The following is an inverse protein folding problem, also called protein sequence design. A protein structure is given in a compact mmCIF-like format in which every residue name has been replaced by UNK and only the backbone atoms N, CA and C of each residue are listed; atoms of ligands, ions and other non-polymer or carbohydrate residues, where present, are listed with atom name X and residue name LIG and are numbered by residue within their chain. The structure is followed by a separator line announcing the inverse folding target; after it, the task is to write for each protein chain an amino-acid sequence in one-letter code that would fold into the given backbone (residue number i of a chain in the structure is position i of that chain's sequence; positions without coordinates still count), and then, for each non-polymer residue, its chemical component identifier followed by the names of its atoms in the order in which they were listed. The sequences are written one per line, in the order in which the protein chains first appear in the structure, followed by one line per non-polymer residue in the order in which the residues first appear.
data_IF_937247240121
#
_entry.id   IF_937247240121
#
_cell.length_a   1.000
_cell.length_b   1.000
_cell.length_c   1.000
_cell.angle_alpha   90.00
_cell.angle_beta   90.00
_cell.angle_gamma   90.00
#
_symmetry.space_group_name_H-M   'P 1'
#
loop_
_entity.id
_entity.type
_entity.pdbx_description
1 polymer ?
#
# COMPACT_ATOMS: atom_id res chain seq x y z
N UNK A 1 4.74 -11.27 19.38
CA UNK A 1 5.06 -10.28 20.02
C UNK A 1 6.28 -9.79 19.74
N UNK A 2 6.98 -10.38 18.82
CA UNK A 2 8.45 -10.00 17.87
C UNK A 2 8.48 -9.20 16.98
N UNK A 3 6.74 -9.00 16.45
CA UNK A 3 6.33 -8.41 15.07
C UNK A 3 6.64 -7.13 15.24
N UNK A 4 5.72 -6.70 16.20
CA UNK A 4 5.62 -4.93 16.76
C UNK A 4 6.87 -3.90 16.94
N UNK A 5 7.74 -4.86 16.80
CA UNK A 5 9.39 -4.00 16.73
C UNK A 5 10.33 -3.68 15.60
N UNK A 6 9.84 -4.05 14.88
CA UNK A 6 10.29 -2.97 13.80
C UNK A 6 9.73 -1.88 13.28
N UNK A 7 9.90 -0.94 14.15
CA UNK A 7 9.19 0.08 13.62
C UNK A 7 10.16 1.14 12.07
N UNK A 8 9.30 1.21 12.09
CA UNK A 8 9.25 1.67 10.41
C UNK A 8 8.79 0.99 9.20
N UNK A 9 7.57 0.90 8.54
CA UNK A 9 6.87 -0.76 7.95
C UNK A 9 7.92 -0.88 6.37
N UNK A 10 8.58 -1.96 6.45
CA UNK A 10 9.73 -2.24 5.57
C UNK A 10 8.80 -1.91 4.45
N UNK A 11 10.34 -1.14 3.51
CA UNK A 11 9.73 -0.85 2.38
C UNK A 11 10.07 -1.73 1.36
N UNK A 12 8.83 -1.70 0.46
CA UNK A 12 9.05 -2.94 -0.50
C UNK A 12 8.58 -2.35 -2.33
N UNK A 13 9.74 -2.43 -3.01
CA UNK A 13 9.69 -2.44 -4.28
C UNK A 13 9.71 -3.19 -4.69
N UNK A 14 9.70 -3.36 -6.58
CA UNK A 14 9.32 -4.74 -7.71
C UNK A 14 10.72 -5.26 -7.82
N UNK A 15 11.58 -4.72 -7.21
CA UNK A 15 12.98 -5.72 -7.40
C UNK A 15 13.16 -6.61 -5.94
N UNK A 16 12.55 -5.84 -5.10
CA UNK A 16 12.62 -6.67 -3.47
C UNK A 16 11.35 -8.22 -3.86
N UNK A 17 9.98 -7.58 -4.65
CA UNK A 17 9.22 -8.31 -4.46
C UNK A 17 9.98 -9.35 -5.94
N UNK A 18 10.56 -9.25 -6.38
CA UNK A 18 11.11 -9.83 -7.67
C UNK A 18 12.25 -11.10 -7.13
N UNK A 19 13.10 -10.73 -5.75
CA UNK A 19 13.97 -11.48 -5.69
C UNK A 19 13.22 -11.90 -4.20
N UNK A 20 12.43 -11.79 -3.51
CA UNK A 20 12.12 -12.68 -3.13
C UNK A 20 11.16 -14.30 -2.84
N UNK A 21 10.65 -13.36 -4.53
CA UNK A 21 9.92 -14.84 -4.91
C UNK A 21 10.25 -15.43 -5.90
N UNK A 22 10.86 -15.19 -7.35
CA UNK A 22 11.65 -16.16 -8.37
C UNK A 22 12.67 -17.19 -7.49
N UNK A 23 13.28 -16.82 -6.75
CA UNK A 23 14.10 -18.00 -6.37
C UNK A 23 13.19 -19.56 -6.13
N UNK A 24 12.06 -19.02 -5.79
CA UNK A 24 11.41 -20.32 -5.56
C UNK A 24 10.44 -21.00 -6.71
N UNK A 25 10.65 -20.23 -7.65
CA UNK A 25 9.71 -20.32 -9.12
C UNK A 25 10.73 -21.77 -9.57
N UNK A 26 10.13 -22.93 -9.57
CA UNK A 26 10.99 -23.88 -10.85
C UNK A 26 10.52 -23.84 -12.23
N UNK A 27 9.88 -23.25 -12.55
CA UNK A 27 8.90 -23.30 -14.19
C UNK A 27 9.79 -22.02 -14.75
N UNK A 28 10.26 -20.60 -13.89
CA UNK A 28 10.48 -19.59 -14.97
C UNK A 28 12.31 -19.82 -14.43
N UNK A 29 13.06 -19.97 -15.71
CA UNK A 29 14.37 -19.97 -14.72
C UNK A 29 15.11 -18.77 -14.96
N UNK A 30 14.73 -17.69 -15.79
CA UNK A 30 15.40 -16.51 -16.14
C UNK A 30 14.59 -15.35 -15.53
N UNK A 31 15.84 -14.38 -14.68
CA UNK A 31 15.06 -13.36 -14.26
C UNK A 31 14.45 -12.11 -15.13
N UNK A 32 14.48 -12.42 -16.32
CA UNK A 32 13.75 -11.71 -17.57
C UNK A 32 12.41 -11.58 -17.87
N UNK A 33 12.48 -13.35 -17.61
CA UNK A 33 11.30 -14.19 -17.91
C UNK A 33 10.15 -14.39 -16.73
N UNK A 34 10.75 -14.51 -15.46
CA UNK A 34 9.67 -13.83 -14.89
C UNK A 34 9.08 -12.56 -14.09
N UNK A 35 9.76 -11.47 -14.60
CA UNK A 35 9.34 -10.13 -14.59
C UNK A 35 8.40 -9.46 -15.44
N UNK A 36 8.68 -10.56 -16.32
CA UNK A 36 8.06 -10.30 -18.00
C UNK A 36 6.47 -10.63 -17.65
N UNK A 37 6.53 -12.32 -17.57
CA UNK A 37 5.01 -13.49 -16.77
C UNK A 37 4.64 -12.63 -15.61
N UNK A 38 4.93 -12.51 -15.26
CA UNK A 38 4.67 -11.46 -14.04
C UNK A 38 3.59 -10.36 -14.40
N UNK A 39 4.25 -9.17 -14.48
CA UNK A 39 3.78 -7.73 -15.34
C UNK A 39 2.78 -8.28 -16.86
N UNK A 40 2.73 -9.56 -17.37
CA UNK A 40 1.48 -9.48 -18.34
C UNK A 40 0.72 -10.23 -17.66
N UNK A 41 0.43 -11.34 -16.31
CA UNK A 41 -0.31 -11.57 -15.53
C UNK A 41 -1.29 -10.65 -14.92
N UNK A 42 -0.58 -9.14 -14.99
CA UNK A 42 -1.05 -8.00 -14.15
C UNK A 42 -1.43 -7.18 -14.95
N UNK A 43 -1.61 -7.35 -16.24
CA UNK A 43 -2.07 -6.51 -17.27
C UNK A 43 -1.14 -5.84 -18.35
N UNK A 44 0.00 -5.60 -18.10
CA UNK A 44 1.26 -5.14 -18.85
C UNK A 44 1.20 -6.00 -19.92
N UNK A 45 1.18 -4.94 -21.51
CA UNK A 45 1.29 -5.70 -22.57
C UNK A 45 2.56 -6.08 -23.13
N UNK A 46 3.74 -5.35 -22.78
CA UNK A 46 5.12 -5.43 -23.08
C UNK A 46 6.08 -4.86 -22.99
N UNK A 47 7.05 -5.38 -22.11
CA UNK A 47 8.27 -5.28 -21.37
C UNK A 47 9.46 -5.44 -22.70
N UNK A 48 10.57 -5.14 -22.72
CA UNK A 48 11.81 -5.43 -23.54
C UNK A 48 12.48 -6.01 -22.67
N UNK A 49 13.53 -7.45 -23.22
CA UNK A 49 14.34 -7.96 -22.14
C UNK A 49 15.34 -7.04 -21.58
N UNK A 50 15.88 -6.04 -21.88
CA UNK A 50 16.89 -4.87 -21.27
C UNK A 50 15.84 -4.24 -20.19
N UNK A 51 14.79 -4.02 -19.92
CA UNK A 51 14.48 -3.20 -19.10
C UNK A 51 13.81 -4.17 -18.02
N UNK A 52 13.77 -5.33 -18.21
CA UNK A 52 13.06 -6.83 -17.44
C UNK A 52 13.87 -7.09 -16.46
N UNK A 53 14.88 -7.42 -17.15
CA UNK A 53 16.69 -7.38 -16.42
C UNK A 53 17.09 -6.09 -15.59
N UNK A 54 16.77 -4.61 -15.70
CA UNK A 54 16.76 -3.81 -14.93
C UNK A 54 15.93 -3.22 -13.92
N UNK A 55 14.79 -3.94 -13.98
CA UNK A 55 13.50 -3.58 -12.89
C UNK A 55 13.97 -5.21 -11.96
N UNK A 56 14.14 -6.29 -12.38
CA UNK A 56 15.08 -7.16 -11.64
C UNK A 56 15.57 -6.89 -10.96
N UNK A 57 16.68 -6.35 -10.83
CA UNK A 57 18.20 -5.61 -10.48
C UNK A 57 17.83 -4.60 -9.62
N UNK A 58 16.56 -3.45 -10.03
CA UNK A 58 17.04 -2.57 -9.02
C UNK A 58 17.72 -1.26 -10.19
N UNK A 59 18.22 -1.33 -11.11
CA UNK A 59 18.73 -0.75 -12.00
C UNK A 59 17.61 0.66 -12.44
N UNK A 60 16.57 0.01 -12.56
CA UNK A 60 15.35 1.14 -12.76
C UNK A 60 14.26 1.07 -12.12
N UNK A 61 13.59 1.77 -11.37
CA UNK A 61 12.74 2.72 -11.20
C UNK A 61 11.34 1.57 -11.58
N UNK A 62 10.61 1.69 -11.04
CA UNK A 62 8.69 0.72 -11.58
C UNK A 62 8.05 2.40 -11.93
N UNK A 63 8.64 2.99 -13.16
CA UNK A 63 7.97 4.24 -13.34
C UNK A 63 6.43 4.30 -13.47
N UNK A 64 5.56 5.50 -13.51
CA UNK A 64 4.52 5.93 -13.90
C UNK A 64 3.85 5.62 -15.09
N UNK A 65 5.16 6.19 -16.17
CA UNK A 65 5.07 5.48 -17.43
C UNK A 65 5.11 4.07 -17.64
N UNK A 66 5.40 3.30 -17.00
CA UNK A 66 5.29 1.62 -16.98
C UNK A 66 4.30 1.41 -16.55
N UNK A 67 3.31 2.13 -14.81
CA UNK A 67 2.31 2.11 -14.65
C UNK A 67 0.92 1.94 -15.25
N UNK A 68 1.24 3.35 -16.18
CA UNK A 68 0.25 3.82 -16.38
C UNK A 68 -0.48 2.77 -18.21
N UNK A 69 0.46 1.62 -18.40
CA UNK A 69 0.84 0.90 -19.59
C UNK A 69 0.05 -0.51 -18.91
N UNK A 70 -0.51 -0.93 -17.80
CA UNK A 70 -1.35 -1.45 -17.48
C UNK A 70 -3.09 -1.37 -17.56
N UNK A 71 -3.31 -2.38 -18.08
CA UNK A 71 -4.58 -2.80 -18.03
C UNK A 71 -5.56 -1.86 -17.19
N UNK A 72 -6.66 -1.78 -17.50
CA UNK A 72 -7.70 -1.11 -16.86
C UNK A 72 -8.79 -2.01 -15.76
N UNK A 73 -8.50 -2.94 -16.48
CA UNK A 73 -9.57 -4.18 -16.27
C UNK A 73 -8.54 -5.13 -14.74
N UNK A 74 -9.09 -5.33 -14.01
CA UNK A 74 -9.06 -6.13 -12.97
C UNK A 74 -8.19 -8.08 -12.75
N UNK A 75 -7.02 -7.63 -12.94
CA UNK A 75 -6.17 -8.77 -13.44
C UNK A 75 -6.09 -9.76 -11.93
N UNK A 76 -6.44 -9.47 -10.97
CA UNK A 76 -6.18 -10.49 -9.91
C UNK A 76 -6.22 -12.20 -9.82
N UNK A 77 -7.09 -12.38 -10.30
CA UNK A 77 -7.08 -13.86 -10.78
C UNK A 77 -5.96 -14.41 -11.27
N UNK A 78 -5.83 -13.56 -12.51
CA UNK A 78 -5.03 -14.14 -13.24
C UNK A 78 -2.78 -13.95 -12.49
N UNK A 79 -2.70 -12.89 -11.85
CA UNK A 79 -1.78 -13.12 -10.84
C UNK A 79 -1.96 -14.22 -9.20
N UNK A 80 -3.13 -13.99 -9.09
CA UNK A 80 -3.19 -15.23 -8.22
C UNK A 80 -2.48 -16.90 -8.83
N UNK A 81 -3.25 -16.89 -10.33
CA UNK A 81 -2.56 -18.11 -11.08
C UNK A 81 -1.28 -18.03 -11.09
N UNK A 82 -0.94 -16.55 -11.86
CA UNK A 82 0.48 -16.81 -12.13
C UNK A 82 1.46 -17.41 -10.78
N UNK A 83 0.56 -16.85 -9.57
CA UNK A 83 2.20 -17.42 -8.12
C UNK A 83 1.75 -18.81 -8.20
N UNK A 84 0.31 -19.23 -7.78
CA UNK A 84 -0.21 -20.57 -7.76
C UNK A 84 0.72 -21.71 -8.69
N UNK A 85 0.79 -21.37 -10.32
CA UNK A 85 1.37 -22.18 -10.86
C UNK A 85 2.97 -21.96 -10.90
N UNK A 86 3.52 -20.83 -9.68
CA UNK A 86 5.26 -20.95 -10.71
C UNK A 86 6.02 -21.28 -8.86
N UNK A 87 5.16 -20.93 -8.10
CA UNK A 87 5.52 -21.00 -6.57
C UNK A 87 5.59 -22.38 -6.20
N UNK A 88 6.72 -23.09 -6.12
CA UNK A 88 7.21 -24.28 -5.63
C UNK A 88 7.66 -24.73 -4.11
N UNK A 89 7.94 -23.37 -3.43
CA UNK A 89 8.79 -23.74 -2.13
C UNK A 89 8.09 -22.32 -1.56
N UNK A 90 7.13 -22.68 -1.22
CA UNK A 90 6.16 -21.70 -0.30
C UNK A 90 6.92 -21.50 0.96
N UNK A 91 7.75 -22.15 1.74
CA UNK A 91 8.23 -21.69 3.09
C UNK A 91 9.39 -21.05 3.03
N UNK A 92 10.39 -21.08 1.34
CA UNK A 92 11.14 -20.32 1.29
C UNK A 92 10.79 -19.12 0.90
N UNK A 93 9.90 -18.30 0.23
CA UNK A 93 9.01 -17.58 0.12
C UNK A 93 8.75 -16.79 1.50
N UNK A 94 7.98 -17.38 2.37
CA UNK A 94 7.93 -16.85 3.78
C UNK A 94 8.65 -16.46 4.46
N UNK A 95 9.64 -17.13 4.21
CA UNK A 95 11.41 -16.90 5.14
C UNK A 95 11.82 -15.71 5.12
N UNK A 96 11.78 -15.88 3.03
CA UNK A 96 12.65 -14.74 2.39
C UNK A 96 12.09 -13.27 2.85
N UNK A 97 10.76 -13.29 3.10
CA UNK A 97 9.93 -12.35 3.47
C UNK A 97 9.90 -11.71 4.98
N UNK A 98 10.44 -12.75 5.76
CA UNK A 98 10.66 -13.01 7.15
C UNK A 98 8.73 -12.67 7.98
N UNK A 99 8.10 -13.78 7.26
CA UNK A 99 6.81 -13.78 7.60
C UNK A 99 7.13 -14.78 8.83
N UNK A 100 6.71 -14.78 10.01
CA UNK A 100 7.25 -16.05 11.07
C UNK A 100 6.11 -17.27 11.02
N UNK A 101 6.37 -18.14 10.37
CA UNK A 101 5.80 -19.47 10.08
C UNK A 101 5.75 -20.29 10.98
N UNK A 102 5.32 -21.43 11.76
CA UNK A 102 5.58 -22.36 13.06
C UNK A 102 5.08 -23.38 12.42
N UNK A 103 4.06 -23.83 11.66
CA UNK A 103 3.32 -24.83 10.88
C UNK A 103 2.52 -24.41 9.70
N UNK A 104 2.93 -25.59 8.45
CA UNK A 104 1.66 -25.62 7.63
C UNK A 104 1.55 -23.94 6.58
N UNK A 105 2.09 -23.75 5.45
CA UNK A 105 2.52 -23.00 4.81
C UNK A 105 1.28 -23.14 3.98
N UNK A 106 0.60 -21.87 4.11
CA UNK A 106 -1.21 -21.97 3.12
C UNK A 106 -0.90 -20.95 1.60
N UNK A 107 -0.10 -22.05 0.79
CA UNK A 107 -0.14 -21.80 -0.65
C UNK A 107 -0.71 -20.67 -1.04
N UNK A 108 -2.38 -20.77 -1.47
CA UNK A 108 -3.70 -20.06 -1.46
C UNK A 108 -3.28 -18.46 -0.47
N UNK A 109 -3.05 -17.97 0.20
CA UNK A 109 -3.13 -17.15 1.50
C UNK A 109 -1.58 -16.35 0.64
N UNK A 110 -0.40 -16.95 0.81
CA UNK A 110 0.91 -16.89 0.14
C UNK A 110 0.66 -15.88 -0.94
N UNK A 111 -0.18 -16.52 -2.26
CA UNK A 111 0.19 -16.10 -3.77
C UNK A 111 -1.37 -14.29 -3.28
N UNK A 112 -2.55 -14.96 -2.58
CA UNK A 112 -3.01 -13.39 -2.64
C UNK A 112 -2.56 -12.34 -2.16
N UNK A 113 -1.96 -12.80 -1.08
CA UNK A 113 -0.49 -11.53 -0.48
C UNK A 113 0.39 -10.91 -0.93
N UNK A 114 1.25 -11.96 -1.98
CA UNK A 114 1.71 -11.45 -3.24
C UNK A 114 0.82 -10.70 -4.07
N UNK A 115 -0.14 -11.09 -4.71
CA UNK A 115 -1.29 -10.44 -5.83
C UNK A 115 -1.13 -9.25 -5.36
N UNK A 116 -2.02 -9.04 -3.95
CA UNK A 116 -2.12 -7.61 -3.22
C UNK A 116 -0.96 -6.67 -3.38
N UNK A 117 0.16 -7.29 -3.17
CA UNK A 117 1.33 -6.46 -2.57
C UNK A 117 2.24 -5.70 -4.16
N UNK A 118 1.92 -6.42 -5.03
CA UNK A 118 2.22 -6.62 -6.61
C UNK A 118 1.00 -4.94 -6.97
N UNK A 119 0.27 -5.48 -6.39
CA UNK A 119 -1.24 -4.07 -7.07
C UNK A 119 -0.83 -2.91 -6.42
N UNK A 120 -0.09 -3.06 -5.04
CA UNK A 120 0.12 -1.31 -3.99
C UNK A 120 1.07 -1.14 -4.91
N UNK A 121 2.12 -1.98 -5.29
CA UNK A 121 3.19 -1.60 -6.37
C UNK A 121 3.08 -0.70 -7.77
N UNK A 122 1.57 -0.88 -8.48
CA UNK A 122 1.08 -0.63 -9.58
C UNK A 122 0.21 0.51 -9.39
N UNK A 123 -0.34 0.53 -7.88
CA UNK A 123 -1.63 1.69 -7.61
C UNK A 123 -0.48 2.61 -7.05
N UNK A 124 0.68 2.50 -6.43
CA UNK A 124 1.26 3.05 -5.51
C UNK A 124 2.55 3.82 -6.01
N UNK A 125 3.45 4.50 -5.27
CA UNK A 125 4.64 4.88 -5.73
C UNK A 125 5.93 4.26 -6.23
N UNK A 126 7.02 3.94 -6.07
CA UNK A 126 7.66 2.98 -6.51
C UNK A 126 8.34 2.13 -5.43
N UNK A 127 8.32 3.05 -4.47
CA UNK A 127 8.06 2.20 -3.28
C UNK A 127 7.23 2.05 -2.33
N UNK A 128 6.79 0.76 -2.16
CA UNK A 128 5.47 0.71 -1.00
C UNK A 128 5.04 0.09 0.45
N UNK A 129 4.22 0.51 0.98
CA UNK A 129 4.55 -0.39 2.00
C UNK A 129 4.57 -2.08 1.66
N UNK A 130 5.54 -2.78 2.95
CA UNK A 130 5.42 -4.14 3.00
C UNK A 130 4.21 -4.62 3.64
N UNK A 131 3.03 -5.02 3.20
CA UNK A 131 2.00 -5.63 3.42
C UNK A 131 1.53 -7.35 3.34
N UNK A 132 3.26 -7.85 2.96
CA UNK A 132 2.24 -9.39 2.89
C UNK A 132 2.47 -10.07 3.98
N UNK A 133 3.45 -9.59 5.14
CA UNK A 133 2.69 -10.44 6.04
C UNK A 133 1.47 -10.34 7.28
N UNK A 134 0.88 -8.91 7.26
CA UNK A 134 -0.01 -9.04 7.24
C UNK A 134 -1.37 -9.12 6.76
N UNK A 135 -1.10 -9.10 5.44
CA UNK A 135 -2.11 -10.32 4.12
C UNK A 135 -2.02 -11.37 4.26
N UNK A 136 -1.22 -12.15 4.70
CA UNK A 136 -0.91 -13.32 4.54
C UNK A 136 -1.42 -13.98 5.74
N UNK A 137 -1.73 -13.02 7.20
CA UNK A 137 -2.25 -13.43 8.52
C UNK A 137 -3.67 -13.16 8.13
N UNK A 138 -3.85 -12.31 7.39
CA UNK A 138 -5.54 -12.42 7.37
C UNK A 138 -6.07 -13.57 6.34
N UNK A 139 -5.19 -13.22 5.58
CA UNK A 139 -6.05 -14.60 4.68
C UNK A 139 -5.58 -16.02 4.92
N UNK A 140 -4.58 -16.23 5.94
CA UNK A 140 -4.63 -17.54 6.53
C UNK A 140 -5.86 -17.90 7.51
N UNK A 141 -5.87 -16.72 8.29
CA UNK A 141 -7.23 -17.39 9.28
C UNK A 141 -8.85 -16.87 8.57
N UNK A 142 -9.12 -16.47 7.50
CA UNK A 142 -10.45 -17.00 6.51
C UNK A 142 -10.68 -18.22 6.06
N UNK A 143 -9.97 -19.03 7.14
CA UNK A 143 -10.25 -20.60 6.17
C UNK A 143 -12.05 -20.99 6.73
N UNK A 144 -12.60 -20.62 5.24
CA UNK A 144 -13.99 -21.30 4.48
C UNK A 144 -14.89 -20.99 3.63
N UNK A 145 -14.39 -20.03 3.38
CA UNK A 145 -15.12 -18.78 1.88
C UNK A 145 -14.38 -19.05 1.02
N UNK A 146 -15.47 -19.26 -0.50
CA UNK A 146 -14.54 -19.31 -1.88
C UNK A 146 -14.25 -17.59 -1.78
N UNK A 147 -12.55 -17.49 -1.85
CA UNK A 147 -12.38 -16.21 -1.71
C UNK A 147 -12.95 -15.94 -3.38
N UNK A 148 -13.56 -15.24 -3.62
CA UNK A 148 -14.85 -14.33 -4.73
C UNK A 148 -14.21 -13.16 -4.07
N UNK A 149 -13.26 -12.53 -3.32
CA UNK A 149 -13.00 -11.19 -2.58
C UNK A 149 -11.94 -10.91 -3.97
N UNK A 150 -12.66 -9.95 -4.32
CA UNK A 150 -12.29 -9.05 -4.97
C UNK A 150 -10.96 -7.99 -4.34
N UNK A 151 -9.83 -7.57 -4.71
CA UNK A 151 -8.68 -6.89 -3.93
C UNK A 151 -9.80 -5.81 -3.16
N UNK A 152 -8.91 -5.07 -2.35
CA UNK A 152 -9.41 -4.06 -2.00
C UNK A 152 -9.50 -3.45 -2.86
N UNK A 153 -10.54 -3.04 -3.55
CA UNK A 153 -10.61 -2.00 -4.86
C UNK A 153 -10.71 -0.79 -4.07
N UNK A 154 -11.02 0.43 -4.49
CA UNK A 154 -11.30 1.69 -4.15
C UNK A 154 -13.24 1.60 -3.84
N UNK A 155 -13.78 2.04 -3.10
CA UNK A 155 -15.10 1.69 -2.88
C UNK A 155 -15.93 1.94 -4.28
N UNK A 156 -15.24 2.76 -5.34
CA UNK A 156 -15.72 2.95 -6.49
C UNK A 156 -15.13 2.46 -7.61
N UNK A 157 -14.89 1.42 -8.57
CA UNK A 157 -14.51 1.33 -9.61
C UNK A 157 -13.37 2.41 -10.68
N UNK A 158 -12.30 1.99 -11.03
CA UNK A 158 -12.19 3.21 -11.48
C UNK A 158 -11.32 4.65 -10.73
N UNK A 159 -11.73 4.47 -9.31
CA UNK A 159 -11.05 5.28 -8.51
C UNK A 159 -9.73 5.32 -8.32
N UNK A 160 -8.63 6.22 -7.95
CA UNK A 160 -7.70 5.85 -7.72
C UNK A 160 -7.29 7.49 -6.78
N UNK A 161 -6.07 7.65 -6.05
CA UNK A 161 -5.34 8.93 -5.64
C UNK A 161 -4.36 8.59 -5.07
N UNK A 162 -3.41 9.64 -5.12
CA UNK A 162 -2.30 9.64 -4.43
C UNK A 162 -2.06 11.00 -4.00
N UNK A 163 -1.12 11.08 -2.61
CA UNK A 163 -1.15 11.80 -1.97
C UNK A 163 0.55 12.30 -1.60
N UNK A 164 1.23 13.34 -1.77
CA UNK A 164 2.24 13.64 -1.36
C UNK A 164 1.86 14.81 0.20
N UNK A 165 3.09 14.44 0.57
CA UNK A 165 3.25 15.08 1.78
C UNK A 165 4.58 14.65 3.02
N UNK A 166 4.76 15.64 3.88
CA UNK A 166 5.59 15.17 5.08
C UNK A 166 5.01 14.02 5.33
N UNK A 167 5.37 12.59 5.87
CA UNK A 167 4.64 11.39 7.13
C UNK A 167 5.35 11.41 8.63
N UNK A 168 6.18 12.21 8.24
CA UNK A 168 6.55 12.18 9.93
C UNK A 168 6.78 13.98 9.89
N UNK A 169 6.76 14.09 11.23
CA UNK A 169 6.83 15.67 11.96
C UNK A 169 7.35 15.13 13.56
N UNK A 170 8.27 15.48 13.76
CA UNK A 170 9.18 15.61 15.51
C UNK A 170 8.38 17.28 15.93
N UNK A 171 7.83 17.15 17.08
CA UNK A 171 7.36 18.12 17.74
C UNK A 171 7.71 18.18 18.88
N UNK A 172 7.80 19.06 19.97
CA UNK A 172 7.09 19.20 21.57
C UNK A 172 6.17 18.43 21.69
N UNK A 173 5.66 18.15 23.24
CA UNK A 173 5.09 17.40 23.11
C UNK A 173 3.53 18.51 23.51
N UNK A 174 3.67 19.95 23.54
CA UNK A 174 2.71 20.57 23.21
C UNK A 174 2.43 21.67 22.14
N UNK A 175 3.54 21.24 21.34
CA UNK A 175 3.64 22.02 19.92
C UNK A 175 2.64 21.63 19.00
N UNK A 176 1.75 22.55 18.09
CA UNK A 176 1.55 22.51 16.86
C UNK A 176 1.55 22.71 15.44
N UNK A 177 1.61 21.56 14.79
CA UNK A 177 2.21 21.43 13.66
C UNK A 177 1.41 21.76 12.64
N UNK A 178 1.43 22.24 10.90
CA UNK A 178 0.73 22.80 9.99
C UNK A 178 1.59 21.82 9.57
N UNK A 179 0.06 20.62 8.96
CA UNK A 179 0.17 19.36 8.05
C UNK A 179 -0.18 19.96 6.78
N UNK A 180 0.29 19.70 5.54
CA UNK A 180 -0.42 19.97 4.57
C UNK A 180 -0.08 18.58 3.45
N UNK A 181 -1.02 17.93 2.78
CA UNK A 181 -1.17 17.20 1.99
C UNK A 181 -1.34 18.05 0.14
N UNK A 182 -0.60 17.33 -0.66
CA UNK A 182 -0.91 17.68 -1.87
C UNK A 182 -1.58 16.03 -2.55
N UNK A 183 -3.29 16.62 -3.13
CA UNK A 183 -3.87 15.10 -3.31
C UNK A 183 -3.83 14.72 -4.72
N UNK A 184 -4.00 14.34 -5.75
CA UNK A 184 -3.95 13.79 -6.85
C UNK A 184 -4.94 12.89 -7.25
N UNK A 185 -6.18 13.51 -7.77
CA UNK A 185 -7.23 12.21 -8.29
C UNK A 185 -6.22 11.14 -9.57
N UNK A 186 -5.68 10.10 -9.19
CA UNK A 186 -5.30 9.66 -10.27
C UNK A 186 -6.16 8.22 -11.16
N UNK A 187 -7.77 8.90 -10.59
CA UNK A 187 -8.63 7.49 -10.74
C UNK A 187 -9.34 8.01 -11.92
N UNK A 188 -10.27 7.32 -12.90
CA UNK A 188 -11.06 7.82 -13.75
C UNK A 188 -12.20 8.67 -13.36
N UNK A 189 -12.86 8.47 -12.12
CA UNK A 189 -13.96 9.13 -11.53
C UNK A 189 -13.76 10.80 -10.91
N UNK A 190 -14.76 11.45 -11.58
CA UNK A 190 -14.90 13.06 -10.79
C UNK A 190 -14.96 12.91 -9.24
N UNK A 191 -14.40 13.34 -8.22
CA UNK A 191 -14.45 13.52 -7.32
C UNK A 191 -15.55 14.33 -6.66
N UNK A 192 -16.77 13.91 -6.00
CA UNK A 192 -17.76 14.93 -5.56
C UNK A 192 -18.14 14.73 -4.32
N UNK A 193 -18.26 15.90 -3.22
CA UNK A 193 -18.86 15.62 -2.16
C UNK A 193 -17.91 14.85 -0.97
N UNK A 194 -16.97 14.89 -1.38
CA UNK A 194 -15.99 13.91 -0.93
C UNK A 194 -15.24 14.90 0.82
N UNK A 195 -14.57 14.23 1.31
CA UNK A 195 -14.16 14.98 2.57
C UNK A 195 -12.98 14.05 3.03
N UNK A 196 -12.09 14.25 3.40
CA UNK A 196 -10.48 13.75 4.56
C UNK A 196 -10.85 14.28 5.67
N UNK A 197 -11.43 13.18 7.11
CA UNK A 197 -11.83 12.71 8.01
C UNK A 197 -10.73 12.11 8.86
N UNK A 198 -10.41 12.80 10.09
CA UNK A 198 -9.84 12.40 10.80
C UNK A 198 -10.44 11.25 12.04
N UNK A 199 -9.53 10.02 11.53
CA UNK A 199 -9.85 8.72 12.52
C UNK A 199 -9.14 9.10 13.97
N UNK A 200 -9.71 9.44 14.96
CA UNK A 200 -9.40 9.57 16.13
C UNK A 200 -9.72 8.61 17.11
N UNK A 201 -8.98 7.54 17.69
CA UNK A 201 -9.14 6.11 18.67
C UNK A 201 -9.02 6.80 19.77
N UNK A 202 -10.08 6.21 20.92
CA UNK A 202 -10.15 6.59 22.27
C UNK A 202 -9.12 7.17 23.10
N UNK A 203 -7.76 6.70 22.82
CA UNK A 203 -6.62 6.82 23.51
C UNK A 203 -5.70 7.87 22.40
N UNK A 204 -6.39 8.90 21.36
CA UNK A 204 -5.21 9.28 21.02
C UNK A 204 -5.15 10.56 21.48
N UNK A 205 -4.25 11.48 22.16
CA UNK A 205 -3.79 12.36 22.51
C UNK A 205 -3.76 14.00 21.40
N UNK A 206 -3.17 13.60 19.99
CA UNK A 206 -3.16 14.35 19.08
C UNK A 206 -4.43 14.40 18.51
N UNK A 207 -4.89 16.35 18.46
CA UNK A 207 -5.94 16.80 17.91
C UNK A 207 -5.58 17.49 16.38
N UNK A 208 -6.56 17.04 15.43
CA UNK A 208 -6.36 17.62 14.16
C UNK A 208 -7.66 19.20 14.42
N UNK A 209 -7.32 19.85 13.57
CA UNK A 209 -8.08 21.24 13.54
C UNK A 209 -7.85 21.95 12.12
N UNK A 210 -8.97 21.39 11.30
CA UNK A 210 -10.20 20.83 11.07
C UNK A 210 -9.94 19.12 11.18
N UNK A 211 -10.73 18.46 11.69
CA UNK A 211 -10.81 16.86 12.27
C UNK A 211 -11.76 16.56 10.93
N UNK A 212 -12.11 17.55 10.07
CA UNK A 212 -12.88 17.03 8.53
C UNK A 212 -12.21 18.25 7.76
N UNK A 213 -12.06 17.84 6.60
CA UNK A 213 -11.32 18.66 5.66
C UNK A 213 -12.46 18.50 3.98
N UNK A 214 -13.66 19.35 4.07
CA UNK A 214 -14.29 19.24 2.59
C UNK A 214 -13.59 19.09 1.49
N UNK A 215 -13.63 18.27 0.46
CA UNK A 215 -12.87 18.16 -0.80
C UNK A 215 -13.95 19.43 -1.68
N UNK A 216 -13.20 20.07 -2.71
CA UNK A 216 -14.04 20.43 -3.66
C UNK A 216 -13.98 19.46 -4.70
N UNK A 217 -15.05 19.48 -5.96
CA UNK A 217 -14.88 18.65 -6.72
C UNK A 217 -13.63 18.87 -7.22
N UNK A 218 -12.94 17.49 -7.38
CA UNK A 218 -11.68 16.98 -8.50
C UNK A 218 -11.58 16.35 -9.50
N UNK A 219 -11.56 16.33 -10.11
CA UNK A 219 -11.35 15.86 -11.98
C UNK A 219 -10.14 14.75 -12.20
N UNK A 220 -9.94 13.60 -12.99
CA UNK A 220 -9.21 13.04 -12.84
C UNK A 220 -7.86 14.07 -13.42
N UNK A 221 -6.82 13.60 -12.48
CA UNK A 221 -5.44 14.33 -12.98
C UNK A 221 -5.49 15.58 -12.62
N UNK A 222 -6.42 16.36 -11.61
CA UNK A 222 -6.04 17.46 -10.91
C UNK A 222 -5.83 17.06 -9.57
N UNK A 223 -4.94 18.23 -9.11
CA UNK A 223 -4.48 18.17 -7.88
C UNK A 223 -5.11 19.18 -6.60
N UNK A 224 -5.17 18.76 -5.32
CA UNK A 224 -5.73 19.94 -4.33
C UNK A 224 -4.55 19.70 -3.30
N UNK A 225 -4.20 21.43 -3.08
CA UNK A 225 -3.51 21.50 -1.48
C UNK A 225 -4.43 21.29 -0.46
N UNK A 226 -4.42 20.86 0.53
CA UNK A 226 -5.08 20.92 1.77
C UNK A 226 -4.48 20.91 3.18
N UNK A 227 -5.05 21.69 3.92
CA UNK A 227 -4.15 21.80 5.66
C UNK A 227 -4.71 21.03 6.37
N UNK A 228 -4.34 20.54 7.73
CA UNK A 228 -4.91 20.63 8.93
C UNK A 228 -3.88 21.46 9.93
N UNK A 229 -3.86 21.72 10.87
CA UNK A 229 -3.19 21.51 12.10
C UNK A 229 -3.32 20.58 12.88
N UNK A 230 -2.63 20.03 13.55
CA UNK A 230 -1.79 18.96 14.09
C UNK A 230 -1.77 19.38 15.58
N UNK A 231 -2.62 19.30 16.87
CA UNK A 231 -2.23 19.97 18.26
C UNK A 231 -1.96 18.34 18.95
N UNK A 232 -0.45 18.62 19.37
CA UNK A 232 0.13 17.35 20.17
C UNK A 232 -0.53 17.44 21.65
N UNK A 233 -1.22 17.61 22.58
CA UNK A 233 -1.47 18.02 23.68
C UNK A 233 -1.15 17.07 24.51
N UNK A 234 0.26 17.12 24.85
CA UNK A 234 0.84 16.95 25.63
C UNK A 234 1.54 15.15 25.68
N UNK A 235 1.41 15.06 24.59
CA UNK A 235 1.39 13.71 24.32
C UNK A 235 2.86 13.52 24.11
N UNK A 236 3.39 12.42 24.66
CA UNK A 236 4.80 12.02 24.24
C UNK A 236 5.19 10.09 24.01
N UNK A 237 5.82 10.33 22.83
CA UNK A 237 6.28 9.31 22.19
C UNK A 237 5.88 9.34 20.82
N UNK A 238 5.93 8.22 19.91
CA UNK A 238 5.39 8.20 19.00
C UNK A 238 3.71 7.86 18.63
N UNK A 239 3.02 8.03 17.65
CA UNK A 239 1.89 7.66 17.59
C UNK A 239 1.64 7.94 15.80
N UNK A 240 0.60 7.13 15.21
CA UNK A 240 0.40 7.21 13.82
C UNK A 240 -1.48 8.25 13.41
N UNK A 241 -1.41 9.05 13.52
CA UNK A 241 -2.57 10.14 13.11
C UNK A 241 -3.17 9.66 11.34
N UNK A 242 -4.38 8.96 12.19
CA UNK A 242 -4.92 8.47 10.59
C UNK A 242 -6.09 9.37 9.82
N UNK A 243 -6.29 9.43 8.38
CA UNK A 243 -7.49 10.12 7.94
C UNK A 243 -8.08 9.56 7.01
N UNK A 244 -9.39 9.18 6.61
CA UNK A 244 -10.08 8.19 5.28
C UNK A 244 -10.58 9.98 4.66
N UNK A 245 -10.33 9.18 3.39
CA UNK A 245 -11.46 9.91 2.25
C UNK A 245 -12.54 9.28 2.16
N UNK A 246 -13.48 9.92 2.52
CA UNK A 246 -15.14 9.45 3.02
C UNK A 246 -15.44 10.18 1.68
N UNK A 247 -16.41 9.55 1.49
CA UNK A 247 -18.17 10.24 0.26
C UNK A 247 -19.23 11.00 1.05
N UNK A 248 -20.14 11.50 0.19
CA UNK A 248 -21.24 12.20 1.20
C UNK A 248 -21.43 11.19 1.75
N UNK A 249 -21.83 9.94 1.80
CA UNK A 249 -22.57 9.09 3.02
C UNK A 249 -21.81 8.67 4.01
N UNK A 250 -20.46 8.77 4.24
CA UNK A 250 -19.36 8.73 5.30
C UNK A 250 -18.55 7.66 5.16
N UNK A 251 -18.89 6.90 3.39
CA UNK A 251 -17.85 5.61 3.56
C UNK A 251 -16.55 5.68 2.93
N UNK A 252 -15.82 5.22 3.35
CA UNK A 252 -14.45 4.99 3.43
C UNK A 252 -14.41 4.69 1.26
N UNK A 253 -13.90 6.05 0.63
CA UNK A 253 -13.69 5.56 -0.97
C UNK A 253 -12.48 4.47 -0.96
N UNK A 254 -11.67 4.63 0.20
CA UNK A 254 -10.28 3.33 -0.07
C UNK A 254 -10.11 2.73 0.73
N UNK A 255 -11.16 2.11 1.62
CA UNK A 255 -10.97 0.64 2.40
C UNK A 255 -9.99 0.01 2.04
N UNK A 256 -9.11 -0.20 2.79
CA UNK A 256 -7.56 -1.46 3.49
C UNK A 256 -6.12 -0.09 2.29
N UNK A 257 -6.81 1.23 2.77
CA UNK A 257 -5.66 1.71 1.94
C UNK A 257 -5.49 2.95 3.44
N UNK A 258 -5.67 2.20 4.57
CA UNK A 258 -4.93 3.21 6.03
C UNK A 258 -4.01 3.97 5.92
N UNK A 259 -3.25 3.78 5.50
CA UNK A 259 -1.66 4.58 5.30
C UNK A 259 -2.01 5.42 4.69
N UNK A 260 -2.44 5.40 3.34
CA UNK A 260 -2.35 6.94 2.16
C UNK A 260 -2.50 8.10 3.14
N UNK A 261 -3.08 8.64 3.71
CA UNK A 261 -2.97 9.80 4.18
C UNK A 261 -2.28 10.08 6.22
N UNK A 262 -2.08 8.79 6.32
CA UNK A 262 -1.53 8.60 7.97
C UNK A 262 0.03 9.23 7.87
N UNK A 263 -0.11 10.39 8.82
CA UNK A 263 0.99 10.80 9.53
C UNK A 263 1.44 10.45 10.72
N UNK A 264 2.58 10.57 10.86
CA UNK A 264 3.08 9.92 12.30
C UNK A 264 3.51 11.05 13.14
N UNK A 265 3.15 11.40 14.29
CA UNK A 265 3.86 12.40 14.98
C UNK A 265 4.50 11.74 16.07
N UNK A 266 5.80 12.31 16.23
CA UNK A 266 7.23 11.85 16.96
C UNK A 266 7.10 13.45 18.07
N UNK A 267 6.58 13.17 18.93
CA UNK A 267 6.24 14.25 19.97
C UNK A 267 7.41 13.85 21.29
N UNK A 268 7.66 14.86 21.88
CA UNK A 268 9.14 15.01 22.47
C UNK A 268 9.12 15.91 23.86
N UNK A 269 8.67 15.09 25.24
CA UNK A 269 8.47 15.95 26.34
C UNK A 269 10.02 16.65 26.50
N UNK A 270 10.23 17.93 26.31
CA UNK A 270 11.55 18.64 26.89
C UNK A 270 11.44 18.81 28.45
N UNK A 271 12.19 18.35 29.02
CA UNK A 271 12.74 18.64 30.37
C UNK A 271 13.36 19.58 30.50
N UNK A 272 13.10 20.65 31.27
CA UNK A 272 13.86 21.71 31.16
C UNK A 272 14.98 22.26 32.50
#
# INVERSE_FOLDING_TARGET
KLYLLRKGGARLNLSRLCKGVRPYCKKIKSQKAFVKEMLKAAGNGYISDSYAKQLYSGGKPFTDELKSGFASTDRTQELITFFEENITDEEGVIIDFGIPEKTDCNKKALCVALTRQMQELINGTDDVDDILAMTYEAEKTNNSEEITGALPQPLYMGDSVNAFYNRIHVIQSYEKVIHQWEIINTGKLVWTGRKLVYMRGDKDRPEANPSVIELPDIKPNQSIKITTTIDGRGFDGITYCKWEMQDADGQNCFPKRDTIFSVTIDAKYKRD
#
